data_IF_286134101464
#
_entry.id   IF_286134101464
#
_cell.length_a   1.000
_cell.length_b   1.000
_cell.length_c   1.000
_cell.angle_alpha   90.00
_cell.angle_beta   90.00
_cell.angle_gamma   90.00
#
_symmetry.space_group_name_H-M   'P 1'
#
loop_
_entity.id
_entity.type
_entity.pdbx_description
1 polymer ?
#
# COMPACT_ATOMS: atom_id res chain seq x y z
N UNK A 1 4.27 -48.31 95.33
CA UNK A 1 4.30 -48.36 94.28
C UNK A 1 3.46 -47.79 93.38
N UNK A 2 2.57 -48.39 93.19
CA UNK A 2 1.23 -48.12 91.57
C UNK A 2 1.01 -46.98 91.39
N UNK A 3 0.56 -46.06 92.72
CA UNK A 3 0.38 -44.66 92.80
C UNK A 3 2.06 -43.91 91.92
N UNK A 4 3.23 -43.96 92.20
CA UNK A 4 4.03 -43.51 91.64
C UNK A 4 4.41 -43.75 89.88
N UNK A 5 4.20 -44.94 90.02
CA UNK A 5 3.73 -45.28 88.05
C UNK A 5 2.68 -44.70 87.32
N UNK A 6 1.64 -44.37 88.10
CA UNK A 6 0.71 -43.84 87.36
C UNK A 6 1.14 -42.18 87.42
N UNK A 7 1.60 -41.73 87.82
CA UNK A 7 2.03 -40.27 88.31
C UNK A 7 2.84 -39.78 87.03
N UNK A 8 4.03 -40.69 87.20
CA UNK A 8 4.85 -40.60 85.83
C UNK A 8 4.19 -40.88 84.63
N UNK A 9 3.66 -41.90 84.37
CA UNK A 9 3.02 -41.85 83.17
C UNK A 9 1.95 -41.03 82.84
N UNK A 10 1.07 -40.05 83.93
CA UNK A 10 0.63 -39.15 83.03
C UNK A 10 1.42 -37.97 83.04
N UNK A 11 2.74 -37.45 83.19
CA UNK A 11 3.85 -36.66 83.02
C UNK A 11 4.32 -37.11 82.14
N UNK A 12 4.10 -38.34 81.44
CA UNK A 12 4.78 -38.89 80.12
C UNK A 12 3.98 -38.54 78.85
N UNK A 13 2.42 -38.74 79.83
CA UNK A 13 1.24 -38.31 78.62
C UNK A 13 1.11 -36.90 78.30
N UNK A 14 1.29 -36.47 79.37
CA UNK A 14 1.51 -34.85 79.14
C UNK A 14 2.88 -34.16 78.39
N UNK A 15 3.51 -34.92 78.57
CA UNK A 15 5.06 -34.23 77.38
C UNK A 15 5.41 -34.76 76.71
N UNK A 16 4.99 -36.11 75.87
CA UNK A 16 4.96 -36.27 74.92
C UNK A 16 4.05 -36.68 73.97
N UNK A 17 2.37 -36.58 74.81
CA UNK A 17 1.15 -36.67 73.89
C UNK A 17 1.55 -35.21 72.67
N UNK A 18 1.69 -35.72 71.78
CA UNK A 18 1.97 -34.73 70.27
C UNK A 18 0.69 -35.09 69.72
N UNK A 19 -0.23 -35.00 69.79
CA UNK A 19 -1.50 -35.07 69.32
C UNK A 19 -1.96 -33.78 69.04
N UNK A 20 -2.19 -33.16 70.09
CA UNK A 20 -2.32 -31.04 70.11
C UNK A 20 -1.55 -30.47 68.91
N UNK A 21 -0.44 -30.80 69.04
CA UNK A 21 0.17 -30.51 68.46
C UNK A 21 -0.06 -30.91 66.36
N UNK A 22 -0.01 -32.03 66.20
CA UNK A 22 -0.22 -32.75 65.09
C UNK A 22 -1.38 -32.23 64.46
N UNK A 23 -2.67 -32.30 65.55
CA UNK A 23 -3.95 -31.79 64.94
C UNK A 23 -4.17 -30.37 64.52
N UNK A 24 -3.08 -29.75 65.06
CA UNK A 24 -3.08 -28.31 64.68
C UNK A 24 -2.45 -28.35 63.43
N UNK A 25 -1.39 -28.74 62.99
CA UNK A 25 -0.90 -28.91 62.12
C UNK A 25 -1.76 -29.67 60.87
N UNK A 26 -2.47 -30.27 60.99
CA UNK A 26 -3.06 -31.17 60.17
C UNK A 26 -4.75 -30.28 59.80
N UNK A 27 -4.60 -29.40 60.79
CA UNK A 27 -6.03 -28.28 60.47
C UNK A 27 -5.66 -26.88 60.02
N UNK A 28 -4.26 -26.78 60.19
CA UNK A 28 -3.19 -25.62 59.61
C UNK A 28 -3.06 -25.65 57.98
N UNK A 29 -2.84 -26.79 57.96
CA UNK A 29 -2.24 -27.81 56.38
C UNK A 29 -3.72 -27.59 56.13
N UNK A 30 -4.94 -28.12 56.48
CA UNK A 30 -6.55 -28.19 55.40
C UNK A 30 -6.83 -26.87 54.93
N UNK A 31 -6.51 -25.47 56.39
CA UNK A 31 -7.02 -24.58 56.62
C UNK A 31 -6.05 -23.90 54.96
N UNK A 32 -5.05 -23.68 54.52
CA UNK A 32 -4.03 -23.50 53.74
C UNK A 32 -4.60 -24.13 52.27
N UNK A 33 -4.56 -25.41 52.27
CA UNK A 33 -5.20 -25.92 50.70
C UNK A 33 -6.22 -26.33 50.20
N UNK A 34 -7.10 -26.51 51.08
CA UNK A 34 -8.65 -26.85 51.22
C UNK A 34 -9.44 -25.08 50.48
N UNK A 35 -9.38 -24.80 52.03
CA UNK A 35 -10.03 -23.62 52.62
C UNK A 35 -9.29 -21.76 51.80
N UNK A 36 -8.19 -22.14 52.17
CA UNK A 36 -7.75 -21.00 51.62
C UNK A 36 -7.19 -20.69 49.67
N UNK A 37 -7.09 -22.14 49.35
CA UNK A 37 -7.01 -22.00 47.68
C UNK A 37 -8.37 -22.11 47.18
N UNK A 38 -9.72 -22.46 48.01
CA UNK A 38 -10.67 -22.22 47.59
C UNK A 38 -10.95 -22.24 45.81
N UNK A 39 -11.87 -22.41 45.00
CA UNK A 39 -11.96 -22.49 43.47
C UNK A 39 -11.41 -21.78 42.60
N UNK A 40 -9.72 -21.07 43.00
CA UNK A 40 -8.90 -20.22 42.44
C UNK A 40 -9.18 -20.77 40.98
N UNK A 41 -8.01 -22.03 41.34
CA UNK A 41 -8.33 -22.56 39.99
C UNK A 41 -9.30 -23.49 38.89
N UNK A 42 -10.50 -23.91 39.55
CA UNK A 42 -11.65 -24.00 39.06
C UNK A 42 -12.52 -22.40 37.84
N UNK A 43 -11.74 -21.12 38.37
CA UNK A 43 -12.00 -20.08 37.93
C UNK A 43 -11.43 -19.64 36.93
N UNK A 44 -10.29 -20.09 37.25
CA UNK A 44 -8.93 -20.09 36.46
C UNK A 44 -9.38 -20.79 34.85
N UNK A 45 -9.86 -22.57 35.10
CA UNK A 45 -9.93 -23.07 34.06
C UNK A 45 -11.38 -22.27 33.34
N UNK A 46 -12.39 -21.99 34.02
CA UNK A 46 -13.74 -21.36 33.42
C UNK A 46 -13.20 -20.09 33.09
N UNK A 47 -12.37 -19.25 32.68
CA UNK A 47 -11.52 -18.50 32.47
C UNK A 47 -10.76 -18.82 30.66
N UNK A 48 -9.93 -19.42 30.95
CA UNK A 48 -9.56 -20.33 30.40
C UNK A 48 -10.34 -20.92 28.79
N UNK A 49 -11.47 -21.23 29.39
CA UNK A 49 -12.33 -22.31 28.48
C UNK A 49 -13.35 -21.34 27.92
N UNK A 50 -13.79 -20.23 28.52
CA UNK A 50 -14.42 -18.69 27.79
C UNK A 50 -13.60 -18.03 26.86
N UNK A 51 -12.14 -17.99 26.92
CA UNK A 51 -11.14 -17.55 25.64
C UNK A 51 -11.14 -18.08 24.61
N UNK A 52 -10.91 -19.33 25.28
CA UNK A 52 -10.82 -20.29 23.77
C UNK A 52 -11.83 -20.63 23.51
N UNK A 53 -13.36 -20.50 23.74
CA UNK A 53 -14.42 -20.65 23.04
C UNK A 53 -14.58 -19.36 22.19
N UNK A 54 -14.27 -18.42 22.77
CA UNK A 54 -14.53 -16.68 21.95
C UNK A 54 -13.55 -16.62 20.97
N UNK A 55 -12.25 -17.13 21.32
CA UNK A 55 -11.29 -17.30 19.63
C UNK A 55 -11.70 -18.30 18.98
N UNK A 56 -12.20 -19.49 19.32
CA UNK A 56 -12.83 -20.40 18.42
C UNK A 56 -14.25 -20.23 17.63
N UNK A 57 -15.11 -19.56 18.17
CA UNK A 57 -15.84 -19.77 17.62
C UNK A 57 -16.31 -18.09 16.96
N UNK A 58 -15.73 -17.04 17.52
CA UNK A 58 -15.65 -15.80 17.25
C UNK A 58 -15.12 -15.04 16.10
N UNK A 59 -13.15 -15.08 17.16
CA UNK A 59 -12.66 -14.51 16.14
C UNK A 59 -12.16 -14.67 15.07
N UNK A 60 -11.78 -15.96 14.81
CA UNK A 60 -11.12 -16.75 13.90
C UNK A 60 -11.66 -16.85 12.37
N UNK A 61 -13.86 -17.25 12.44
CA UNK A 61 -14.22 -16.94 11.38
C UNK A 61 -14.15 -15.67 11.01
N UNK A 62 -14.15 -14.46 12.34
CA UNK A 62 -14.32 -12.97 11.93
C UNK A 62 -12.60 -12.90 11.23
N UNK A 63 -11.91 -13.17 11.40
CA UNK A 63 -10.40 -12.90 10.84
C UNK A 63 -10.24 -13.84 9.20
N UNK A 64 -10.96 -14.87 9.34
CA UNK A 64 -11.28 -15.42 7.81
C UNK A 64 -11.83 -14.89 6.59
N UNK A 65 -13.05 -14.74 7.38
CA UNK A 65 -13.87 -14.06 6.50
C UNK A 65 -13.71 -12.32 5.91
N UNK A 66 -13.17 -11.74 6.80
CA UNK A 66 -11.97 -10.64 6.51
C UNK A 66 -11.06 -10.56 5.68
N UNK A 67 -10.35 -12.06 6.11
CA UNK A 67 -8.64 -12.07 5.27
C UNK A 67 -9.45 -12.61 3.82
N UNK A 68 -10.56 -13.42 3.18
CA UNK A 68 -11.16 -13.73 2.36
C UNK A 68 -11.73 -12.76 1.02
N UNK A 69 -12.23 -11.56 2.09
CA UNK A 69 -12.61 -9.88 0.93
C UNK A 69 -11.45 -9.54 0.66
N UNK A 70 -10.53 -8.86 2.16
CA UNK A 70 -9.71 -7.94 1.81
C UNK A 70 -8.18 -8.48 1.19
N UNK A 71 -7.83 -9.70 1.65
CA UNK A 71 -6.76 -10.33 0.35
C UNK A 71 -6.68 -10.29 -1.15
N UNK A 72 -8.06 -11.07 -1.82
CA UNK A 72 -7.93 -10.76 -3.15
C UNK A 72 -8.18 -9.69 -3.76
N UNK A 73 -8.74 -8.77 -3.38
CA UNK A 73 -8.51 -6.88 -3.16
C UNK A 73 -7.43 -6.36 -3.38
N UNK A 74 -6.81 -6.30 -2.27
CA UNK A 74 -5.33 -6.17 -2.30
C UNK A 74 -4.40 -6.84 -3.47
N UNK A 75 -4.92 -8.07 -4.06
CA UNK A 75 -3.89 -8.52 -4.85
C UNK A 75 -4.00 -8.14 -6.11
N UNK A 76 -5.27 -7.77 -6.39
CA UNK A 76 -5.95 -7.12 -7.69
C UNK A 76 -5.79 -5.89 -7.85
N UNK A 77 -5.07 -4.84 -6.49
CA UNK A 77 -4.86 -3.44 -6.95
C UNK A 77 -3.14 -3.76 -7.05
N UNK A 78 -2.59 -4.67 -6.55
CA UNK A 78 -1.50 -4.77 -6.94
C UNK A 78 -1.11 -5.14 -8.28
N UNK A 79 -1.62 -5.91 -8.72
CA UNK A 79 -1.48 -6.66 -10.09
C UNK A 79 -1.71 -5.56 -11.29
N UNK A 80 -3.13 -4.62 -10.81
CA UNK A 80 -2.94 -3.40 -11.81
C UNK A 80 -1.65 -2.43 -11.67
N UNK A 81 -1.55 -1.90 -10.55
CA UNK A 81 -0.48 -1.42 -10.11
C UNK A 81 0.79 -1.75 -10.82
N UNK A 82 1.54 -3.36 -11.03
CA UNK A 82 2.19 -3.89 -11.35
C UNK A 82 2.19 -3.89 -13.08
N UNK A 83 1.37 -3.81 -13.47
CA UNK A 83 1.06 -3.85 -14.80
C UNK A 83 1.04 -2.48 -15.02
N UNK A 84 0.53 -1.26 -14.89
CA UNK A 84 0.34 0.12 -15.09
C UNK A 84 2.34 0.55 -14.92
N UNK A 85 3.07 -0.34 -14.16
CA UNK A 85 4.66 0.07 -14.21
C UNK A 85 4.85 -0.68 -15.71
N UNK A 86 4.85 -1.87 -16.08
CA UNK A 86 5.25 -3.02 -16.87
C UNK A 86 4.82 -2.01 -18.08
N UNK A 87 3.55 -1.45 -18.53
CA UNK A 87 3.08 -0.73 -19.55
C UNK A 87 3.96 0.58 -19.55
N UNK A 88 4.14 1.61 -18.41
CA UNK A 88 4.96 2.48 -18.63
C UNK A 88 6.56 2.06 -19.39
N UNK A 89 7.18 1.37 -18.53
CA UNK A 89 8.55 0.68 -18.68
C UNK A 89 8.49 0.72 -20.86
N UNK A 90 7.43 -0.44 -20.76
CA UNK A 90 7.57 -0.86 -22.12
C UNK A 90 7.01 0.32 -23.43
N UNK A 91 6.32 1.63 -23.15
CA UNK A 91 5.88 2.69 -23.37
C UNK A 91 7.55 3.73 -23.66
N UNK A 92 8.19 3.63 -22.39
CA UNK A 92 9.45 4.79 -22.39
C UNK A 92 10.48 3.67 -23.50
N UNK A 93 10.87 2.39 -23.46
CA UNK A 93 11.61 1.37 -24.15
C UNK A 93 11.09 1.59 -25.49
N UNK A 94 10.03 1.84 -26.17
CA UNK A 94 9.31 1.75 -27.54
C UNK A 94 9.60 3.46 -27.80
N UNK A 95 9.49 4.16 -27.30
CA UNK A 95 9.99 5.74 -27.39
C UNK A 95 10.98 6.12 -28.13
N UNK A 96 12.24 5.42 -26.72
CA UNK A 96 13.67 5.64 -26.44
C UNK A 96 14.64 4.73 -27.71
N UNK A 97 13.36 3.94 -28.44
CA UNK A 97 14.01 2.77 -29.75
C UNK A 97 14.47 3.93 -30.77
N UNK A 98 16.21 3.96 -30.90
CA UNK A 98 17.17 5.03 -31.68
C UNK A 98 16.53 5.27 -32.87
N UNK A 99 15.65 3.36 -33.63
CA UNK A 99 15.42 3.49 -34.34
C UNK A 99 14.15 4.14 -35.24
N UNK A 100 13.42 4.48 -34.35
CA UNK A 100 11.81 4.97 -34.12
C UNK A 100 12.24 6.61 -34.33
N UNK A 101 13.22 7.33 -33.20
CA UNK A 101 13.84 8.63 -32.81
C UNK A 101 14.46 9.01 -34.57
N UNK A 102 14.86 8.27 -35.29
CA UNK A 102 15.40 8.76 -36.54
C UNK A 102 14.97 8.46 -37.24
N UNK A 103 13.76 7.51 -37.80
CA UNK A 103 12.40 7.47 -38.74
C UNK A 103 11.88 8.88 -38.42
N UNK A 104 11.11 9.26 -37.14
CA UNK A 104 10.70 10.55 -36.83
C UNK A 104 11.48 11.44 -37.12
N UNK A 105 13.09 11.63 -37.22
CA UNK A 105 13.52 12.95 -37.60
C UNK A 105 13.44 12.77 -38.70
N UNK A 106 13.77 11.97 -39.62
CA UNK A 106 13.85 12.07 -41.17
C UNK A 106 12.55 12.76 -41.72
N UNK A 107 10.94 11.75 -40.73
CA UNK A 107 9.69 12.49 -41.40
C UNK A 107 9.86 13.99 -40.96
N UNK A 108 10.33 14.34 -40.18
CA UNK A 108 10.11 15.83 -39.71
C UNK A 108 11.15 16.50 -40.89
N UNK A 109 11.69 15.92 -41.15
CA UNK A 109 13.35 17.14 -41.82
C UNK A 109 12.48 17.16 -42.98
N UNK A 110 11.98 15.98 -43.96
CA UNK A 110 10.97 15.54 -45.06
C UNK A 110 10.15 16.57 -45.38
N UNK A 111 9.30 16.53 -44.05
CA UNK A 111 8.13 17.81 -44.20
C UNK A 111 8.39 19.23 -43.76
N UNK A 112 9.47 19.53 -43.01
CA UNK A 112 10.33 20.53 -43.31
C UNK A 112 10.66 21.35 -44.74
N UNK A 113 11.33 20.61 -45.43
CA UNK A 113 11.74 20.54 -46.71
C UNK A 113 10.59 21.13 -47.64
N UNK A 114 9.52 20.15 -47.60
CA UNK A 114 8.25 20.53 -48.38
C UNK A 114 7.59 22.14 -48.15
N UNK A 115 7.96 22.51 -46.68
CA UNK A 115 6.70 23.40 -46.44
C UNK A 115 7.97 24.48 -46.85
N UNK A 116 9.09 24.42 -46.93
CA UNK A 116 10.00 25.21 -47.63
C UNK A 116 9.90 25.84 -48.85
N UNK A 117 9.85 24.38 -49.84
CA UNK A 117 9.51 24.47 -51.04
C UNK A 117 7.99 25.45 -51.40
N UNK A 118 7.07 24.68 -50.92
CA UNK A 118 5.44 25.45 -50.82
C UNK A 118 5.77 27.24 -50.68
N UNK A 119 6.27 27.60 -49.27
CA UNK A 119 6.48 28.69 -48.90
C UNK A 119 7.88 29.80 -50.28
N UNK A 120 8.71 29.13 -50.83
CA UNK A 120 9.62 29.48 -51.93
C UNK A 120 8.59 29.33 -53.31
N UNK A 121 7.91 28.46 -53.66
CA UNK A 121 7.08 28.72 -54.87
C UNK A 121 6.07 29.84 -54.76
N UNK A 122 5.24 30.40 -53.48
CA UNK A 122 4.47 31.33 -53.08
C UNK A 122 4.95 32.55 -53.43
N UNK A 123 6.54 32.59 -52.55
CA UNK A 123 6.95 33.91 -53.15
C UNK A 123 7.29 33.92 -54.48
N UNK A 124 7.52 33.32 -55.19
CA UNK A 124 8.13 33.57 -56.52
C UNK A 124 6.98 33.74 -57.38
N UNK A 125 5.49 33.34 -57.37
CA UNK A 125 4.53 33.49 -57.34
C UNK A 125 4.53 35.13 -57.31
N UNK A 126 4.37 35.24 -55.83
CA UNK A 126 4.04 36.59 -55.58
C UNK A 126 4.85 38.15 -56.31
N UNK A 127 6.14 37.33 -56.00
CA UNK A 127 6.94 38.03 -57.02
C UNK A 127 7.03 38.39 -58.28
N UNK A 128 6.47 37.04 -59.11
CA UNK A 128 5.99 37.67 -60.37
C UNK A 128 4.91 38.61 -60.77
N UNK A 129 3.94 38.31 -59.88
CA UNK A 129 2.66 39.20 -60.20
C UNK A 129 2.89 40.68 -59.65
N UNK A 130 3.88 41.07 -58.65
CA UNK A 130 4.48 42.47 -57.68
C UNK A 130 4.96 43.04 -59.37
N UNK A 131 5.90 42.23 -60.02
CA UNK A 131 6.99 43.21 -60.91
C UNK A 131 5.66 43.18 -62.23
N UNK A 132 4.22 42.07 -62.47
CA UNK A 132 3.52 42.33 -63.77
C UNK A 132 3.00 43.79 -63.02
N UNK A 133 2.53 43.75 -62.58
CA UNK A 133 1.81 45.19 -61.52
C UNK A 133 2.70 46.32 -61.68
N UNK A 134 3.79 46.12 -61.37
CA UNK A 134 4.86 47.26 -61.41
C UNK A 134 4.60 48.08 -62.36
N UNK A 135 5.25 47.01 -64.04
CA UNK A 135 5.13 46.89 -64.88
C UNK A 135 3.87 47.66 -65.43
N UNK A 136 2.86 46.96 -65.26
CA UNK A 136 1.26 47.83 -65.78
C UNK A 136 1.30 49.62 -64.96
N UNK A 137 1.31 49.37 -63.90
CA UNK A 137 1.08 50.65 -63.70
C UNK A 137 2.35 52.06 -64.18
N UNK A 138 3.39 51.70 -64.46
CA UNK A 138 4.57 52.50 -65.19
C UNK A 138 4.05 53.01 -66.84
N UNK A 139 3.57 51.39 -67.58
CA UNK A 139 2.98 51.55 -68.74
C UNK A 139 1.47 52.49 -68.75
N UNK A 140 0.78 52.39 -67.43
CA UNK A 140 -0.10 53.92 -67.41
C UNK A 140 0.16 55.22 -67.07
N UNK A 141 1.24 55.38 -65.89
CA UNK A 141 1.77 56.69 -65.89
C UNK A 141 2.53 57.26 -67.46
N UNK A 142 3.26 56.60 -68.08
CA UNK A 142 3.59 56.67 -69.46
C UNK A 142 2.56 57.16 -70.62
N UNK A 143 1.48 56.24 -70.77
CA UNK A 143 -0.15 56.56 -71.39
C UNK A 143 -0.43 58.01 -70.84
N UNK A 144 -0.52 58.33 -69.88
CA UNK A 144 -1.33 59.65 -69.13
C UNK A 144 -0.39 60.69 -69.04
N UNK A 145 1.20 60.49 -69.31
CA UNK A 145 2.21 61.73 -69.15
C UNK A 145 1.72 61.81 -70.86
N UNK A 146 1.67 61.17 -72.39
CA UNK A 146 1.91 61.55 -73.14
C UNK A 146 0.78 62.19 -73.49
N UNK A 147 -0.38 61.66 -72.56
CA UNK A 147 -1.79 62.04 -73.22
C UNK A 147 -2.40 63.37 -73.02
N UNK A 148 -1.48 63.82 -71.54
CA UNK A 148 -1.21 65.20 -70.84
C UNK A 148 -0.47 66.32 -71.49
N UNK A 149 0.26 65.82 -72.42
CA UNK A 149 1.29 67.02 -73.22
C UNK A 149 2.10 67.48 -72.46
N UNK A 150 3.18 66.63 -71.81
CA UNK A 150 4.16 66.94 -71.04
C UNK A 150 5.12 66.52 -72.09
N UNK A 151 6.01 66.76 -72.30
CA UNK A 151 7.76 66.78 -73.09
C UNK A 151 8.02 66.46 -72.19
#
# INVERSE_FOLDING_TARGET
MAAAASDVNEVFSRLFDHRPFLKGEIEFFKKEFEEKRGDREVEHLFRSLELITEIKEGQIEKIVGSSDDNLPRTIADIQVALHMCEDTLDTETKFISEELLVKKRGERTARLANVQQDVQEKLKVLEETYQEKEKAMRARFQQLESRAGCV
#
